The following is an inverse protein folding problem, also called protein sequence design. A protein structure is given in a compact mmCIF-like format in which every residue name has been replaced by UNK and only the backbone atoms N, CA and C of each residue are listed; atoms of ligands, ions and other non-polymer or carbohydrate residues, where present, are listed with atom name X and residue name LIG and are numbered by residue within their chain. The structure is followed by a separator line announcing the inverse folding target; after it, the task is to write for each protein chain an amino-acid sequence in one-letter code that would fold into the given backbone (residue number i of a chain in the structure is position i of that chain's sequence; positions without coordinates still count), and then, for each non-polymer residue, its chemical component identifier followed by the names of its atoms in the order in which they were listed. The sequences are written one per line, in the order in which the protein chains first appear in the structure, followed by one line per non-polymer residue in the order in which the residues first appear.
data_IF_919347361683
#
_entry.id   IF_919347361683
#
_cell.length_a   1.000
_cell.length_b   1.000
_cell.length_c   1.000
_cell.angle_alpha   90.00
_cell.angle_beta   90.00
_cell.angle_gamma   90.00
#
_symmetry.space_group_name_H-M   'P 1'
#
loop_
_entity.id
_entity.type
_entity.pdbx_description
1 polymer ?
#
# COMPACT_ATOMS: atom_id res chain seq x y z
N UNK A 1 0.20 24.56 21.71
CA UNK A 1 0.62 22.76 21.35
C UNK A 1 2.13 23.25 21.38
N UNK A 2 2.30 22.16 22.52
CA UNK A 2 3.83 22.10 22.36
C UNK A 2 4.58 21.44 20.81
N UNK A 3 5.71 21.89 20.57
CA UNK A 3 6.57 21.42 18.90
C UNK A 3 6.26 19.69 19.08
N UNK A 4 6.40 18.88 20.55
CA UNK A 4 6.25 17.79 20.58
C UNK A 4 4.86 17.31 20.50
N UNK A 5 3.76 18.22 20.63
CA UNK A 5 2.32 17.47 20.47
C UNK A 5 2.27 17.31 19.18
N UNK A 6 2.47 18.52 18.29
CA UNK A 6 2.40 18.69 16.30
C UNK A 6 3.45 17.49 16.01
N UNK A 7 4.60 17.17 16.25
CA UNK A 7 5.07 16.13 15.57
C UNK A 7 4.33 15.10 16.08
N UNK A 8 4.12 14.10 17.23
CA UNK A 8 3.50 12.88 17.77
C UNK A 8 2.04 12.70 16.89
N UNK A 9 0.99 13.85 16.60
CA UNK A 9 -0.04 14.37 15.84
C UNK A 9 0.53 14.25 14.21
N UNK A 10 1.68 14.14 13.37
CA UNK A 10 1.93 14.24 12.33
C UNK A 10 2.22 12.43 11.83
N UNK A 11 2.79 11.78 13.14
CA UNK A 11 3.45 10.59 12.79
C UNK A 11 1.97 9.55 12.96
N UNK A 12 1.09 9.75 14.07
CA UNK A 12 -0.13 9.09 14.58
C UNK A 12 -0.83 9.75 12.66
N UNK A 13 -1.14 10.38 12.58
CA UNK A 13 -1.81 10.61 11.03
C UNK A 13 -0.74 9.70 9.66
N UNK A 14 0.15 9.84 9.90
CA UNK A 14 0.90 8.90 8.86
C UNK A 14 0.55 7.55 9.23
N UNK A 15 0.93 7.13 9.91
CA UNK A 15 0.41 5.34 10.61
C UNK A 15 -0.75 5.33 10.32
N UNK A 16 -1.88 5.73 10.30
CA UNK A 16 -3.22 6.01 10.34
C UNK A 16 -3.65 6.07 8.66
N UNK A 17 -3.06 6.47 7.84
CA UNK A 17 -2.59 7.00 6.73
C UNK A 17 -2.44 5.33 5.72
N UNK A 18 -1.13 5.25 6.45
CA UNK A 18 -0.58 3.92 5.90
C UNK A 18 -1.21 2.93 6.01
N UNK A 19 -2.33 2.71 7.26
CA UNK A 19 -3.09 1.21 7.79
C UNK A 19 -3.96 1.26 6.93
N UNK A 20 -4.88 2.89 6.68
CA UNK A 20 -6.09 2.72 5.73
C UNK A 20 -5.27 1.68 3.98
N UNK A 21 -4.41 2.32 3.70
CA UNK A 21 -4.23 1.83 2.37
C UNK A 21 -3.60 0.41 2.19
N UNK A 22 -2.80 -0.06 3.58
CA UNK A 22 -2.98 -1.23 3.76
C UNK A 22 -4.06 -2.04 3.89
N UNK A 23 -4.93 -1.28 4.78
CA UNK A 23 -6.53 -2.37 4.53
C UNK A 23 -6.78 -2.32 3.12
N UNK A 24 -6.81 -1.46 2.63
CA UNK A 24 -7.68 -1.28 1.01
C UNK A 24 -6.71 -2.47 0.27
N UNK A 25 -5.47 -1.61 0.27
CA UNK A 25 -4.24 -3.34 -0.28
C UNK A 25 -5.25 -4.48 -0.16
N UNK A 26 -5.37 -5.17 1.08
CA UNK A 26 -5.75 -6.90 1.35
C UNK A 26 -7.05 -7.20 0.77
N UNK A 27 -7.96 -6.06 1.02
CA UNK A 27 -9.56 -5.94 0.68
C UNK A 27 -9.94 -6.03 -0.52
N UNK A 28 -8.23 -5.66 -1.75
CA UNK A 28 -8.62 -5.00 -2.90
C UNK A 28 -8.29 -6.55 -3.51
N UNK A 29 -6.68 -7.44 -2.67
CA UNK A 29 -6.57 -8.40 -3.33
C UNK A 29 -7.20 -10.05 -3.00
N UNK A 30 -8.01 -9.59 -1.66
CA UNK A 30 -9.12 -10.80 -1.39
C UNK A 30 -10.62 -10.98 -2.23
N UNK A 31 -10.71 -9.34 -2.74
CA UNK A 31 -11.46 -9.71 -4.12
C UNK A 31 -11.21 -10.42 -5.09
N UNK A 32 -10.17 -10.16 -5.37
CA UNK A 32 -9.49 -11.02 -6.76
C UNK A 32 -9.91 -12.47 -6.34
N UNK A 33 -8.98 -13.25 -5.10
CA UNK A 33 -9.10 -14.66 -4.76
C UNK A 33 -10.99 -15.13 -4.97
N UNK A 34 -11.57 -14.41 -4.23
CA UNK A 34 -13.57 -14.49 -4.36
C UNK A 34 -13.87 -14.51 -5.60
N UNK A 35 -13.21 -13.74 -6.45
CA UNK A 35 -14.14 -13.62 -8.22
C UNK A 35 -13.53 -14.92 -8.85
N UNK A 36 -11.74 -15.08 -8.67
CA UNK A 36 -11.48 -16.57 -8.78
C UNK A 36 -12.39 -17.67 -8.90
N UNK A 37 -13.03 -17.75 -7.22
CA UNK A 37 -13.29 -18.63 -6.52
C UNK A 37 -14.81 -19.23 -7.50
N UNK A 38 -15.68 -17.36 -7.79
CA UNK A 38 -17.03 -17.65 -7.89
C UNK A 38 -17.32 -17.89 -9.24
N UNK A 39 -17.83 -19.11 -9.97
CA UNK A 39 -17.95 -19.83 -10.98
C UNK A 39 -19.20 -18.94 -11.60
N UNK A 40 -20.03 -17.92 -10.88
CA UNK A 40 -21.55 -17.73 -11.50
C UNK A 40 -20.84 -16.20 -12.35
N UNK A 41 -19.82 -15.46 -12.48
CA UNK A 41 -19.68 -14.58 -13.19
C UNK A 41 -19.88 -15.05 -14.73
N UNK A 42 -20.55 -14.64 -15.68
CA UNK A 42 -20.24 -14.37 -16.68
C UNK A 42 -18.72 -13.96 -17.47
N UNK A 43 -18.13 -13.93 -18.56
CA UNK A 43 -16.97 -14.14 -19.10
C UNK A 43 -16.42 -12.35 -19.44
N UNK A 44 -18.16 -11.57 -19.66
CA UNK A 44 -17.57 -10.15 -19.57
C UNK A 44 -17.45 -9.73 -18.61
N UNK A 45 -18.77 -10.33 -16.97
CA UNK A 45 -18.29 -9.45 -16.23
C UNK A 45 -16.73 -9.87 -15.53
N UNK A 46 -16.32 -10.85 -15.69
CA UNK A 46 -15.00 -11.39 -14.99
C UNK A 46 -13.65 -10.32 -15.46
N UNK A 47 -14.11 -10.00 -17.08
CA UNK A 47 -12.49 -9.23 -17.68
C UNK A 47 -13.17 -7.77 -17.25
N UNK A 48 -14.27 -6.89 -16.50
CA UNK A 48 -14.59 -5.76 -16.42
C UNK A 48 -13.82 -5.74 -14.80
N UNK A 49 -14.78 -6.98 -13.62
CA UNK A 49 -13.88 -6.38 -12.47
C UNK A 49 -12.69 -6.81 -12.37
N UNK A 50 -11.86 -7.57 -13.30
CA UNK A 50 -10.43 -7.70 -13.56
C UNK A 50 -9.67 -6.24 -13.60
N UNK A 51 -9.94 -6.18 -14.62
CA UNK A 51 -9.68 -4.65 -14.96
C UNK A 51 -9.83 -3.32 -13.65
N UNK A 52 -11.27 -3.37 -13.20
CA UNK A 52 -11.62 -2.53 -11.75
C UNK A 52 -10.10 -2.87 -10.39
N UNK A 53 -10.34 -3.96 -10.65
CA UNK A 53 -9.15 -4.35 -9.68
C UNK A 53 -7.65 -3.78 -10.02
N UNK A 54 -7.10 -4.23 -11.10
CA UNK A 54 -6.07 -3.91 -11.63
C UNK A 54 -5.82 -1.99 -11.08
N UNK A 55 -6.79 -1.61 -11.82
CA UNK A 55 -7.25 -0.35 -11.19
C UNK A 55 -6.77 0.08 -9.84
N UNK A 56 -7.45 -0.28 -9.15
CA UNK A 56 -7.90 0.17 -7.67
C UNK A 56 -6.33 -0.27 -7.15
N UNK A 57 -5.47 -1.62 -7.51
CA UNK A 57 -4.08 -1.91 -6.99
C UNK A 57 -3.12 -0.84 -7.74
N UNK A 58 -3.52 -0.62 -8.88
CA UNK A 58 -2.32 0.87 -9.19
C UNK A 58 -2.51 2.04 -8.75
N UNK A 59 -4.11 2.37 -8.30
CA UNK A 59 -4.16 3.88 -6.61
C UNK A 59 -3.71 3.23 -5.25
N UNK A 60 -3.90 2.20 -5.33
CA UNK A 60 -3.36 1.76 -3.84
C UNK A 60 -1.52 1.76 -3.74
N UNK A 61 -0.85 1.45 -4.75
CA UNK A 61 0.48 1.77 -5.49
C UNK A 61 0.80 3.23 -4.89
N UNK A 62 0.06 4.05 -6.05
CA UNK A 62 0.52 5.37 -5.70
C UNK A 62 0.31 6.16 -4.10
N UNK A 63 -0.90 5.56 -3.35
CA UNK A 63 -1.26 5.72 -2.76
C UNK A 63 0.50 5.20 -1.35
N UNK A 64 0.56 4.29 -1.55
CA UNK A 64 1.40 3.42 -0.87
C UNK A 64 2.55 4.80 -0.65
N UNK A 65 2.84 5.14 -2.09
CA UNK A 65 4.14 6.33 -2.66
C UNK A 65 4.18 6.62 -2.09
N UNK A 66 3.37 7.72 -1.98
CA UNK A 66 2.99 8.93 -0.94
C UNK A 66 3.27 8.71 0.34
N UNK A 67 2.50 7.78 1.22
CA UNK A 67 3.20 7.49 2.29
C UNK A 67 4.51 7.28 2.58
N UNK A 68 4.90 6.42 1.96
CA UNK A 68 6.62 6.32 2.24
C UNK A 68 7.39 7.23 2.42
N UNK A 69 6.96 7.76 0.79
CA UNK A 69 7.89 9.44 0.90
C UNK A 69 7.86 10.14 2.11
N UNK A 70 6.17 10.37 2.47
CA UNK A 70 6.37 11.31 4.01
C UNK A 70 6.61 10.63 4.96
N UNK A 71 6.70 9.30 4.97
CA UNK A 71 7.26 8.82 6.39
C UNK A 71 8.51 8.94 6.12
N UNK A 72 9.36 8.97 4.98
CA UNK A 72 11.02 9.52 4.66
C UNK A 72 11.29 10.75 5.00
N UNK A 73 10.32 11.34 5.11
CA UNK A 73 10.75 13.00 5.46
C UNK A 73 10.57 13.83 6.49
N UNK A 74 9.15 12.40 7.37
CA UNK A 74 9.47 12.66 8.93
C UNK A 74 10.68 12.28 9.86
N UNK A 75 11.36 10.78 8.62
CA UNK A 75 12.03 10.29 9.22
C UNK A 75 13.49 11.41 9.91
N UNK A 76 13.48 11.73 8.46
CA UNK A 76 14.50 13.32 8.45
C UNK A 76 14.56 14.46 9.55
N UNK A 77 13.13 14.76 9.76
CA UNK A 77 12.99 15.98 10.39
C UNK A 77 13.50 15.06 12.32
N UNK A 78 13.76 14.16 12.38
CA UNK A 78 14.19 13.73 13.70
C UNK A 78 15.40 14.03 14.36
N UNK A 79 16.02 14.81 14.04
CA UNK A 79 17.54 15.37 14.33
C UNK A 79 18.40 15.16 15.14
N UNK A 80 18.35 15.09 16.23
CA UNK A 80 19.63 14.60 17.10
C UNK A 80 18.36 13.57 18.25
N UNK A 81 17.58 13.20 18.07
CA UNK A 81 16.52 12.72 18.96
C UNK A 81 17.26 11.39 19.57
N UNK A 82 18.11 11.25 20.50
CA UNK A 82 18.11 9.92 20.61
C UNK A 82 17.36 8.92 20.63
N UNK A 83 16.42 8.40 20.79
CA UNK A 83 15.41 7.45 21.08
C UNK A 83 15.93 6.56 19.92
N UNK A 84 16.24 5.09 20.42
CA UNK A 84 15.87 4.00 19.61
C UNK A 84 14.92 3.93 18.33
N UNK A 85 13.60 4.30 18.49
CA UNK A 85 12.70 4.65 17.67
C UNK A 85 13.07 5.43 16.28
N UNK A 86 13.59 6.65 16.69
CA UNK A 86 13.90 7.83 15.48
C UNK A 86 15.35 7.03 15.03
N UNK A 87 16.26 6.20 15.39
CA UNK A 87 17.36 5.64 14.67
C UNK A 87 16.47 4.81 13.75
N UNK A 88 15.83 3.93 13.80
CA UNK A 88 15.03 2.58 13.35
C UNK A 88 14.17 3.22 12.30
N UNK A 89 13.50 4.00 12.72
CA UNK A 89 13.29 5.28 10.95
C UNK A 89 13.80 5.50 10.18
N UNK A 90 14.89 6.26 10.74
CA UNK A 90 15.82 6.70 9.63
C UNK A 90 16.69 5.51 8.95
N UNK A 91 16.77 4.37 9.46
CA UNK A 91 17.20 3.40 8.68
C UNK A 91 16.32 2.85 7.96
N UNK A 92 15.04 3.27 8.36
CA UNK A 92 14.25 2.31 8.00
C UNK A 92 14.08 1.85 5.71
N UNK A 93 14.04 0.52 5.71
CA UNK A 93 14.76 0.31 4.06
C UNK A 93 13.23 0.71 3.15
N UNK A 94 12.84 1.82 3.47
CA UNK A 94 11.58 2.49 2.56
C UNK A 94 11.99 1.92 0.72
N UNK A 95 13.19 2.20 0.28
CA UNK A 95 13.11 1.97 -0.98
C UNK A 95 12.54 0.29 -1.29
N UNK A 96 13.15 -0.73 -0.34
CA UNK A 96 13.41 -2.07 -0.12
C UNK A 96 11.04 -2.23 -0.41
N UNK A 97 10.72 -1.68 0.81
CA UNK A 97 8.92 -1.66 0.31
C UNK A 97 8.39 -0.96 -0.38
N UNK A 98 9.27 0.32 -1.10
CA UNK A 98 8.33 0.78 -2.20
C UNK A 98 8.48 -0.61 -3.17
N UNK A 99 9.55 -0.98 -3.20
CA UNK A 99 9.39 -2.45 -4.33
C UNK A 99 8.86 -3.46 -4.30
N UNK A 100 9.05 -4.08 -3.16
CA UNK A 100 7.99 -5.04 -2.63
C UNK A 100 6.41 -4.69 -2.55
N UNK A 101 5.83 -3.67 -2.42
CA UNK A 101 4.16 -3.17 -2.71
C UNK A 101 4.21 -2.77 -3.79
N UNK A 102 4.75 -2.34 -5.07
CA UNK A 102 4.95 -2.00 -6.14
C UNK A 102 4.62 -3.97 -6.66
N UNK A 103 5.49 -4.69 -6.28
CA UNK A 103 5.91 -5.89 -6.91
C UNK A 103 4.39 -6.96 -7.10
N UNK A 104 3.33 -7.16 -5.67
CA UNK A 104 2.95 -7.47 -5.01
C UNK A 104 1.69 -7.34 -5.93
N UNK A 105 0.79 -6.37 -6.07
CA UNK A 105 0.04 -6.09 -6.90
C UNK A 105 0.18 -6.07 -8.42
N UNK A 106 1.19 -6.09 -8.95
CA UNK A 106 1.98 -5.89 -10.91
C UNK A 106 1.82 -7.88 -10.69
N UNK A 107 2.28 -8.38 -9.77
CA UNK A 107 2.22 -10.10 -10.01
C UNK A 107 0.39 -10.33 -9.47
N UNK A 108 -0.14 -9.98 -8.93
CA UNK A 108 -1.85 -10.83 -8.61
C UNK A 108 -2.20 -10.06 -10.03
N UNK A 109 -2.38 -8.61 -10.07
CA UNK A 109 -2.70 -8.29 -12.20
C UNK A 109 -2.28 -9.09 -12.86
N UNK A 110 -1.20 -9.58 -13.45
CA UNK A 110 -0.40 -10.05 -14.33
C UNK A 110 -0.97 -11.82 -14.09
N UNK A 111 -1.52 -12.64 -13.11
CA UNK A 111 -1.51 -13.69 -12.96
C UNK A 111 -3.37 -14.02 -13.34
N UNK A 112 -4.15 -12.91 -12.74
CA UNK A 112 -5.71 -12.77 -12.74
C UNK A 112 -5.50 -12.44 -14.67
N UNK A 113 -4.73 -11.05 -15.28
CA UNK A 113 -4.60 -11.63 -16.78
C UNK A 113 -4.47 -12.88 -17.17
N UNK A 114 -3.52 -13.57 -17.28
CA UNK A 114 -3.29 -14.97 -17.76
C UNK A 114 -4.44 -16.06 -17.50
N UNK A 115 -4.95 -16.06 -16.01
CA UNK A 115 -6.25 -17.06 -15.29
C UNK A 115 -7.20 -16.64 -16.80
N UNK A 116 -7.72 -15.35 -17.08
CA UNK A 116 -9.02 -15.02 -17.94
C UNK A 116 -8.58 -15.54 -19.75
N UNK A 117 -6.96 -15.46 -20.00
CA UNK A 117 -7.16 -15.84 -21.38
C UNK A 117 -6.47 -17.13 -21.86
N UNK A 118 -6.43 -18.03 -20.94
CA UNK A 118 -5.69 -18.83 -20.83
C UNK A 118 -6.66 -20.15 -20.49
#
# INVERSE_FOLDING_TARGET
MEPKDIQARRDLSLSLNFGIIFLAFVVANAWVLQMSASSDLGSAQQVAMTVFVVVVNFMILLGFDNAVQSWKAVSEDFGNDESKWAELQRKGPYGLFRVIVAIVPLAVTITTVIAIFS
#
